data_IF_993484288097
#
_entry.id   IF_993484288097
#
_cell.length_a   1.000
_cell.length_b   1.000
_cell.length_c   1.000
_cell.angle_alpha   90.00
_cell.angle_beta   90.00
_cell.angle_gamma   90.00
#
_symmetry.space_group_name_H-M   'P 1'
#
loop_
_entity.id
_entity.type
_entity.pdbx_description
1 polymer ?
#
# COMPACT_ATOMS: atom_id res chain seq x y z
N UNK A 1 -19.93 -2.42 17.93
CA UNK A 1 -19.30 -1.23 17.63
C UNK A 1 -21.09 -0.70 16.73
N UNK A 2 -21.54 0.33 16.72
CA UNK A 2 -22.12 1.17 15.67
C UNK A 2 -21.84 0.39 14.23
N UNK A 3 -20.48 0.38 13.74
CA UNK A 3 -20.17 0.18 12.42
C UNK A 3 -20.24 -0.96 12.58
N UNK A 4 -20.08 -2.41 12.86
CA UNK A 4 -20.40 -3.85 13.39
C UNK A 4 -22.16 -4.03 13.27
N UNK A 5 -22.72 -3.29 14.09
CA UNK A 5 -24.22 -3.39 14.09
C UNK A 5 -25.02 -2.83 12.78
N UNK A 6 -24.31 -2.40 11.84
CA UNK A 6 -24.97 -2.10 10.42
C UNK A 6 -24.39 -3.53 9.49
N UNK A 7 -23.47 -4.21 9.80
CA UNK A 7 -23.22 -4.70 9.34
C UNK A 7 -22.03 -4.77 8.09
N UNK A 8 -21.30 -3.93 8.57
CA UNK A 8 -20.01 -3.01 7.46
C UNK A 8 -19.00 -3.73 8.02
N UNK A 9 -18.44 -4.23 6.69
CA UNK A 9 -16.97 -5.35 6.86
C UNK A 9 -15.76 -4.75 7.30
N UNK A 10 -15.25 -4.45 8.19
CA UNK A 10 -14.08 -3.59 8.38
C UNK A 10 -12.76 -4.54 8.51
N UNK A 11 -11.91 -3.95 8.59
CA UNK A 11 -10.44 -4.46 8.62
C UNK A 11 -9.12 -3.32 8.77
N UNK A 12 -8.04 -4.32 9.58
CA UNK A 12 -6.98 -2.73 10.12
C UNK A 12 -6.26 -3.60 8.70
N UNK A 13 -4.98 -1.99 9.08
CA UNK A 13 -3.70 -2.39 8.35
C UNK A 13 -2.80 -2.24 9.35
N UNK A 14 -2.13 -3.13 8.92
CA UNK A 14 -0.79 -3.44 10.50
C UNK A 14 0.47 -4.02 9.52
N UNK A 15 1.59 -3.74 10.42
CA UNK A 15 2.64 -4.08 9.36
C UNK A 15 3.64 -4.69 10.59
N UNK A 16 2.82 -4.88 11.89
CA UNK A 16 3.87 -5.89 12.08
C UNK A 16 2.73 -7.19 13.13
N UNK A 17 3.50 -8.02 13.39
CA UNK A 17 2.58 -9.06 14.63
C UNK A 17 1.23 -8.68 15.62
N UNK A 18 2.39 -7.71 16.32
CA UNK A 18 1.76 -7.07 17.60
C UNK A 18 0.44 -6.32 17.37
N UNK A 19 0.48 -5.64 16.50
CA UNK A 19 -0.58 -4.86 15.59
C UNK A 19 -1.84 -5.79 14.95
N UNK A 20 -1.30 -7.17 14.16
CA UNK A 20 -2.19 -7.63 13.45
C UNK A 20 -2.95 -8.53 14.79
N UNK A 21 -2.15 -9.29 15.60
CA UNK A 21 -2.71 -9.76 17.30
C UNK A 21 -3.78 -8.24 17.75
N UNK A 22 -3.33 -7.25 17.86
CA UNK A 22 -3.95 -6.09 18.66
C UNK A 22 -4.97 -5.66 17.79
N UNK A 23 -5.30 -5.63 16.51
CA UNK A 23 -6.43 -5.61 15.46
C UNK A 23 -7.67 -6.72 16.05
N UNK A 24 -6.94 -8.16 15.42
CA UNK A 24 -7.90 -9.51 15.50
C UNK A 24 -8.56 -9.34 17.22
N UNK A 25 -8.01 -8.95 17.78
CA UNK A 25 -8.61 -8.83 19.53
C UNK A 25 -9.97 -7.95 19.42
N UNK A 26 -9.61 -6.87 18.64
CA UNK A 26 -10.20 -5.29 18.37
C UNK A 26 -11.45 -6.08 17.93
N UNK A 27 -11.22 -7.33 17.19
CA UNK A 27 -11.83 -8.49 16.30
C UNK A 27 -12.93 -7.52 15.08
N UNK A 28 -11.96 -6.84 14.57
CA UNK A 28 -11.72 -6.75 12.75
C UNK A 28 -12.38 -7.78 11.72
N UNK A 29 -12.79 -7.53 10.56
CA UNK A 29 -13.30 -8.82 9.86
C UNK A 29 -12.12 -9.31 9.23
N UNK A 30 -11.06 -8.38 8.56
CA UNK A 30 -9.99 -9.14 7.97
C UNK A 30 -9.00 -8.04 8.79
N UNK A 31 -7.42 -8.90 7.96
CA UNK A 31 -6.19 -8.04 8.15
C UNK A 31 -5.10 -7.70 7.26
N UNK A 32 -5.05 -6.16 6.82
CA UNK A 32 -3.97 -6.24 5.73
C UNK A 32 -3.04 -5.82 6.23
N UNK A 33 -2.01 -6.78 5.66
CA UNK A 33 -0.46 -7.14 5.94
C UNK A 33 0.22 -6.18 4.80
N UNK A 34 0.76 -4.80 5.91
CA UNK A 34 1.48 -3.59 4.80
C UNK A 34 3.11 -4.22 5.04
N UNK A 35 3.32 -4.50 3.79
CA UNK A 35 5.18 -5.02 4.18
C UNK A 35 5.65 -3.61 3.73
N UNK A 36 6.85 -3.67 3.79
CA UNK A 36 7.81 -1.93 3.94
C UNK A 36 8.20 -1.60 2.26
N UNK A 37 7.50 -3.03 1.26
CA UNK A 37 7.36 -2.56 -0.06
C UNK A 37 6.35 -2.06 -0.39
N UNK A 38 5.32 -1.70 0.13
CA UNK A 38 3.97 -1.37 -0.76
C UNK A 38 4.07 0.61 -0.47
N UNK A 39 3.91 1.25 -1.17
CA UNK A 39 3.77 2.28 -1.46
C UNK A 39 3.00 3.21 -0.33
N UNK A 40 2.77 4.38 -0.39
CA UNK A 40 2.02 5.34 0.67
C UNK A 40 2.45 5.28 1.97
N UNK A 41 1.59 5.76 2.50
CA UNK A 41 1.77 5.49 4.08
C UNK A 41 2.34 4.48 5.00
N UNK A 42 2.88 4.27 5.56
CA UNK A 42 3.34 3.28 6.84
C UNK A 42 2.49 3.44 7.33
N UNK A 43 1.39 2.66 7.94
CA UNK A 43 0.66 2.46 8.97
C UNK A 43 1.08 1.63 9.98
N UNK A 44 1.23 2.39 10.86
CA UNK A 44 1.80 2.16 12.34
C UNK A 44 0.86 2.36 13.18
N UNK A 45 0.37 1.42 14.35
CA UNK A 45 -0.39 2.16 15.41
C UNK A 45 0.70 2.94 16.37
N UNK A 46 -0.26 3.99 16.85
CA UNK A 46 0.95 4.84 18.03
C UNK A 46 1.18 4.18 18.99
N UNK A 47 2.44 3.73 19.17
CA UNK A 47 3.04 2.51 20.72
C UNK A 47 4.88 3.18 20.91
N UNK A 48 5.04 2.93 22.24
CA UNK A 48 6.51 3.28 22.38
C UNK A 48 7.62 2.13 21.70
N UNK A 49 7.22 1.11 21.44
CA UNK A 49 7.93 0.51 20.25
C UNK A 49 8.58 0.55 19.36
N UNK A 50 10.06 -0.19 18.81
CA UNK A 50 10.97 0.21 17.75
C UNK A 50 9.64 0.00 16.60
N UNK A 51 10.64 0.73 15.67
CA UNK A 51 9.53 0.55 14.31
C UNK A 51 10.31 -0.61 14.38
N UNK A 52 9.54 -1.85 13.24
CA UNK A 52 9.84 -2.90 12.47
C UNK A 52 9.39 -2.47 10.64
N UNK A 53 10.58 -2.70 10.06
CA UNK A 53 10.50 -2.67 8.95
C UNK A 53 10.78 -4.28 8.51
N UNK A 54 9.66 -5.10 7.88
CA UNK A 54 9.41 -6.23 7.27
C UNK A 54 8.71 -6.75 5.99
N UNK A 55 9.19 -7.64 4.92
CA UNK A 55 8.84 -7.74 4.04
C UNK A 55 7.20 -8.41 4.27
N UNK A 56 6.31 -7.60 3.35
CA UNK A 56 4.39 -8.47 3.12
C UNK A 56 4.56 -10.15 3.34
N UNK A 57 5.46 -10.71 2.69
CA UNK A 57 5.47 -12.21 2.85
C UNK A 57 5.72 -12.43 4.26
N UNK A 58 7.00 -11.77 4.75
CA UNK A 58 7.65 -12.45 6.02
C UNK A 58 6.21 -12.22 7.03
N UNK A 59 5.64 -10.67 6.74
CA UNK A 59 4.73 -11.33 7.73
C UNK A 59 3.48 -11.57 7.66
N UNK A 60 3.05 -12.02 6.35
CA UNK A 60 1.96 -12.98 6.22
C UNK A 60 2.28 -14.42 6.72
N UNK A 61 3.21 -14.79 7.04
CA UNK A 61 4.01 -15.80 7.92
C UNK A 61 4.04 -16.16 8.96
N UNK A 62 4.37 -14.82 9.61
CA UNK A 62 4.24 -14.90 11.19
C UNK A 62 2.56 -14.32 11.35
N UNK A 63 1.90 -13.39 10.99
CA UNK A 63 0.48 -13.51 11.12
C UNK A 63 -0.86 -14.74 11.29
N UNK A 64 -0.39 -15.73 9.77
CA UNK A 64 -1.15 -17.08 9.74
C UNK A 64 -0.74 -17.93 10.77
N UNK A 65 0.29 -17.95 11.78
CA UNK A 65 0.26 -18.86 12.55
C UNK A 65 -0.67 -18.01 13.89
N UNK A 66 -1.35 -17.06 13.93
CA UNK A 66 -1.51 -17.19 15.24
C UNK A 66 -3.25 -16.49 15.03
N UNK A 67 -3.23 -16.14 13.71
CA UNK A 67 -4.65 -15.30 13.08
C UNK A 67 -5.64 -16.36 12.22
N UNK A 68 -7.02 -16.17 12.63
CA UNK A 68 -7.66 -17.68 11.36
C UNK A 68 -8.63 -16.55 10.51
N UNK A 69 -8.25 -15.03 10.77
CA UNK A 69 -8.57 -14.07 10.10
C UNK A 69 -7.95 -13.86 8.67
N UNK A 70 -8.99 -13.78 7.52
CA UNK A 70 -8.59 -13.27 6.02
C UNK A 70 -7.20 -12.42 6.29
N UNK A 71 -6.47 -13.05 5.52
CA UNK A 71 -5.29 -12.42 5.39
C UNK A 71 -4.70 -11.58 4.33
N UNK A 72 -4.67 -10.30 3.84
CA UNK A 72 -4.75 -9.43 2.71
C UNK A 72 -3.31 -9.27 2.74
N UNK A 73 -2.28 -9.13 1.09
CA UNK A 73 -1.02 -9.14 1.26
C UNK A 73 -1.14 -7.39 0.58
N UNK A 74 -0.35 -6.82 1.01
CA UNK A 74 -0.20 -5.16 0.82
C UNK A 74 1.16 -5.22 0.68
N UNK A 75 1.70 -5.13 -0.57
CA UNK A 75 3.27 -4.75 -0.94
C UNK A 75 3.63 -4.74 -2.38
N UNK A 76 5.22 -4.73 -2.37
CA UNK A 76 5.40 -4.52 -3.95
C UNK A 76 4.94 -5.66 -5.09
N UNK A 77 3.45 -5.43 -5.65
CA UNK A 77 2.78 -6.24 -6.29
C UNK A 77 2.45 -5.49 -7.32
N UNK A 78 3.21 -6.00 -8.62
CA UNK A 78 3.26 -5.46 -9.87
C UNK A 78 2.74 -5.98 -10.64
N UNK A 79 2.17 -6.87 -10.76
CA UNK A 79 1.64 -7.96 -11.80
C UNK A 79 0.76 -9.23 -11.55
N UNK A 80 0.54 -10.03 -12.67
CA UNK A 80 -0.72 -11.60 -12.13
C UNK A 80 0.36 -12.51 -11.14
N UNK A 81 1.59 -12.69 -11.82
CA UNK A 81 2.77 -13.26 -10.79
C UNK A 81 2.86 -13.36 -9.04
N UNK A 82 2.98 -11.73 -9.16
CA UNK A 82 2.82 -11.50 -7.89
C UNK A 82 1.69 -12.15 -6.86
N UNK A 83 0.37 -11.41 -7.53
CA UNK A 83 -0.68 -12.19 -6.99
C UNK A 83 -0.59 -13.22 -6.60
N UNK A 84 -0.17 -14.24 -7.69
CA UNK A 84 -0.63 -15.58 -7.54
C UNK A 84 0.49 -16.13 -6.31
N UNK A 85 1.57 -15.97 -6.40
CA UNK A 85 2.48 -15.79 -5.16
C UNK A 85 2.26 -15.58 -3.75
N UNK A 86 1.26 -14.37 -4.02
CA UNK A 86 0.53 -14.06 -2.36
C UNK A 86 -0.62 -14.76 -2.02
N UNK A 87 -1.57 -15.60 -3.17
CA UNK A 87 -2.32 -16.12 -2.86
C UNK A 87 -1.52 -17.55 -2.69
N UNK A 88 -0.71 -18.15 -3.39
CA UNK A 88 -0.27 -19.44 -2.89
C UNK A 88 0.45 -19.68 -1.68
N UNK A 89 1.05 -18.21 -1.38
CA UNK A 89 1.52 -18.38 -0.01
C UNK A 89 0.91 -18.28 1.58
N UNK A 90 -0.45 -18.17 1.30
CA UNK A 90 -1.56 -18.10 1.85
C UNK A 90 -2.43 -17.10 2.04
N UNK A 91 -2.62 -15.93 0.96
CA UNK A 91 -3.45 -14.92 1.56
C UNK A 91 -4.72 -14.85 0.89
N UNK A 92 -5.16 -14.35 1.10
CA UNK A 92 -6.84 -14.56 0.92
C UNK A 92 -7.16 -13.54 -0.55
N UNK A 93 -6.30 -12.65 -0.28
CA UNK A 93 -6.72 -11.20 -1.48
C UNK A 93 -5.29 -10.56 -1.13
N UNK A 94 -5.17 -9.78 -2.10
CA UNK A 94 -3.83 -8.75 -2.15
C UNK A 94 -4.74 -7.25 -2.35
N UNK A 95 -4.07 -6.63 -1.80
CA UNK A 95 -4.06 -4.53 -2.16
C UNK A 95 -2.90 -4.16 -3.17
N UNK A 96 -3.25 -3.59 -4.19
CA UNK A 96 -2.55 -3.94 -5.37
C UNK A 96 -2.49 -1.48 -5.25
N UNK A 97 -1.74 -1.29 -5.59
CA UNK A 97 -1.71 0.47 -5.55
C UNK A 97 -1.04 0.79 -6.66
N UNK A 98 0.43 0.79 -7.38
CA UNK A 98 0.84 1.30 -8.01
C UNK A 98 -0.04 0.79 -9.66
N UNK A 99 -0.02 -0.29 -9.71
CA UNK A 99 -0.91 -0.58 -10.95
C UNK A 99 -2.02 -0.20 -11.05
N UNK A 100 -2.82 0.65 -10.43
CA UNK A 100 -4.34 1.65 -10.44
C UNK A 100 -4.07 2.73 -10.28
N UNK A 101 -2.87 2.95 -9.75
CA UNK A 101 -2.36 4.76 -10.02
C UNK A 101 -2.30 4.88 -11.18
N UNK A 102 -1.33 4.17 -11.98
CA UNK A 102 -1.07 4.07 -13.63
C UNK A 102 -2.42 4.40 -14.54
N UNK A 103 -3.53 3.91 -13.64
CA UNK A 103 -4.95 3.74 -14.79
C UNK A 103 -4.94 4.62 -15.24
N UNK A 104 -6.10 5.09 -16.29
CA UNK A 104 -6.67 6.47 -16.89
C UNK A 104 -7.59 6.89 -15.98
N UNK A 105 -8.09 6.42 -15.41
CA UNK A 105 -9.44 6.94 -14.41
C UNK A 105 -8.63 7.44 -13.08
N UNK A 106 -7.29 7.25 -12.87
CA UNK A 106 -6.80 7.96 -11.85
C UNK A 106 -6.57 10.00 -11.93
N UNK A 107 -6.57 10.00 -13.38
CA UNK A 107 -6.34 11.35 -13.95
C UNK A 107 -5.13 11.81 -13.58
N UNK A 108 -4.20 11.22 -14.06
CA UNK A 108 -2.74 11.89 -14.17
C UNK A 108 -2.30 12.52 -15.46
N UNK A 109 -1.56 13.04 -15.49
CA UNK A 109 -1.09 13.35 -16.88
C UNK A 109 -0.26 12.90 -17.52
N UNK A 110 -0.02 12.57 -18.59
CA UNK A 110 1.14 11.43 -19.20
C UNK A 110 2.62 11.41 -18.30
N UNK A 111 3.41 12.41 -18.12
CA UNK A 111 4.66 12.45 -17.65
C UNK A 111 4.41 12.29 -16.34
N UNK A 112 3.72 12.55 -15.55
CA UNK A 112 2.93 12.22 -13.89
C UNK A 112 3.25 10.79 -14.18
N UNK A 113 2.12 9.46 -14.80
CA UNK A 113 1.89 8.49 -15.26
C UNK A 113 2.97 7.74 -16.00
N UNK A 114 3.75 8.42 -16.53
CA UNK A 114 4.84 7.84 -17.19
C UNK A 114 6.24 7.26 -16.22
N UNK A 115 6.54 8.33 -15.41
CA UNK A 115 6.61 7.93 -13.76
C UNK A 115 6.73 7.19 -12.95
N UNK A 116 5.32 7.20 -12.66
CA UNK A 116 4.47 6.20 -12.23
C UNK A 116 4.76 4.34 -12.49
N UNK A 117 4.70 4.38 -14.10
CA UNK A 117 4.58 3.25 -14.61
C UNK A 117 6.81 2.57 -14.74
N UNK A 118 6.83 3.83 -14.93
CA UNK A 118 8.85 3.44 -15.67
C UNK A 118 9.53 3.80 -14.12
N UNK A 119 9.07 4.09 -13.02
CA UNK A 119 10.38 5.11 -11.91
C UNK A 119 10.62 3.05 -11.33
N UNK A 120 12.26 3.26 -11.34
CA UNK A 120 12.57 2.23 -11.21
C UNK A 120 12.90 2.21 -9.38
N UNK A 121 13.22 1.03 -8.75
CA UNK A 121 13.79 0.92 -7.31
C UNK A 121 14.68 1.98 -6.74
N UNK A 122 15.70 2.12 -7.81
CA UNK A 122 16.20 3.27 -7.70
C UNK A 122 16.36 5.15 -7.15
N UNK A 123 14.56 4.75 -7.61
CA UNK A 123 13.71 6.49 -7.24
C UNK A 123 12.94 5.81 -6.34
N UNK A 124 12.90 4.80 -5.61
CA UNK A 124 11.99 4.58 -4.58
C UNK A 124 12.90 5.13 -2.90
N UNK A 125 12.01 5.46 -2.49
CA UNK A 125 12.37 5.91 -0.90
C UNK A 125 11.20 6.14 -0.22
N UNK A 126 11.49 5.74 1.55
CA UNK A 126 10.91 6.67 2.61
C UNK A 126 11.10 7.72 2.75
N UNK A 127 10.33 8.66 3.07
CA UNK A 127 10.91 9.85 3.60
C UNK A 127 9.73 10.30 4.61
N UNK A 128 9.93 11.13 5.69
CA UNK A 128 9.06 11.42 6.30
C UNK A 128 9.06 12.80 6.31
N UNK A 129 9.10 13.25 5.64
CA UNK A 129 8.89 14.94 5.01
C UNK A 129 7.65 15.32 4.69
N UNK A 130 6.78 14.31 4.01
CA UNK A 130 5.77 14.74 2.99
C UNK A 130 4.73 14.79 4.16
N UNK A 131 4.43 13.99 5.07
CA UNK A 131 3.01 13.43 5.50
C UNK A 131 3.37 13.32 7.32
N UNK A 132 2.39 13.22 7.94
CA UNK A 132 2.71 12.73 9.58
C UNK A 132 3.02 11.41 9.66
N UNK A 133 3.34 10.48 8.71
CA UNK A 133 3.84 8.86 8.85
C UNK A 133 4.94 9.13 7.36
N UNK A 134 5.73 8.36 8.07
CA UNK A 134 6.61 7.72 6.71
C UNK A 134 5.86 7.64 5.70
N UNK A 135 6.62 7.79 4.36
CA UNK A 135 5.55 7.59 3.06
C UNK A 135 6.50 6.95 2.29
N UNK A 136 6.00 5.28 1.57
CA UNK A 136 7.37 4.94 0.11
C UNK A 136 6.78 5.96 -0.64
N UNK A 137 7.44 6.83 -1.66
CA UNK A 137 7.29 7.60 -2.96
C UNK A 137 8.05 7.21 -3.66
N UNK A 138 8.14 7.69 -5.17
CA UNK A 138 9.60 8.42 -6.07
C UNK A 138 9.63 9.61 -5.92
N UNK A 139 11.29 9.61 -5.46
CA UNK A 139 12.32 10.67 -5.57
C UNK A 139 11.40 11.73 -6.17
N UNK A 140 11.27 13.23 -4.92
CA UNK A 140 10.91 14.02 -5.48
C UNK A 140 11.65 15.36 -5.40
N UNK A 141 11.13 16.51 -6.23
CA UNK A 141 12.49 17.57 -5.67
C UNK A 141 12.82 18.05 -4.61
N UNK A 142 12.11 17.77 -3.70
CA UNK A 142 12.48 17.79 -2.51
C UNK A 142 13.14 16.77 -1.31
N UNK A 143 13.42 16.07 -2.02
CA UNK A 143 13.80 14.49 -1.39
C UNK A 143 15.63 14.64 -1.00
N UNK A 144 15.96 15.73 -1.30
CA UNK A 144 17.63 16.45 -1.16
C UNK A 144 17.50 17.19 0.10
N UNK A 145 16.43 17.45 1.01
CA UNK A 145 16.36 18.54 1.50
C UNK A 145 16.50 17.88 3.25
N UNK A 146 17.11 18.53 4.34
CA UNK A 146 17.37 17.87 5.41
C UNK A 146 16.25 17.33 6.05
N UNK A 147 16.02 15.88 6.01
CA UNK A 147 14.65 15.33 6.76
C UNK A 147 14.14 15.43 8.06
N UNK A 148 15.45 15.59 9.06
CA UNK A 148 15.69 16.21 10.21
C UNK A 148 14.96 17.73 10.17
N UNK A 149 14.73 18.47 9.29
CA UNK A 149 14.73 19.89 9.93
C UNK A 149 13.33 19.93 8.96
N UNK A 150 12.64 18.90 8.73
CA UNK A 150 11.32 18.80 8.07
C UNK A 150 10.37 18.18 8.55
N UNK A 151 10.24 17.62 9.69
CA UNK A 151 9.57 16.15 10.40
C UNK A 151 8.96 17.89 11.35
N UNK A 152 7.56 17.31 11.29
CA UNK A 152 6.81 18.28 11.68
C UNK A 152 6.24 19.31 11.24
N UNK A 153 6.44 19.58 9.94
CA UNK A 153 6.63 20.59 8.80
C UNK A 153 5.56 20.23 8.07
N UNK A 154 4.61 19.49 8.25
CA UNK A 154 4.13 18.48 7.28
C UNK A 154 2.99 19.85 6.68
N UNK A 155 2.44 20.79 7.30
CA UNK A 155 1.48 21.80 6.92
C UNK A 155 1.69 22.72 5.57
N UNK A 156 3.51 22.77 5.89
CA UNK A 156 4.39 23.40 4.51
C UNK A 156 4.27 23.06 3.23
N UNK A 157 4.08 21.66 3.44
CA UNK A 157 4.30 20.77 2.43
C UNK A 157 2.33 20.45 1.86
N UNK A 158 1.37 20.49 2.82
CA UNK A 158 0.30 20.51 2.57
C UNK A 158 0.13 21.97 1.90
N UNK A 159 0.38 23.18 2.51
CA UNK A 159 0.16 24.24 1.48
C UNK A 159 0.68 24.47 0.11
N UNK A 160 1.70 23.83 -0.03
CA UNK A 160 2.04 23.56 -1.26
C UNK A 160 1.64 23.02 -2.51
N UNK A 161 1.11 21.47 -1.69
CA UNK A 161 0.74 20.89 -2.39
C UNK A 161 -0.61 21.17 -2.86
N UNK A 162 -1.10 22.15 -2.31
CA UNK A 162 -2.60 22.86 -2.72
C UNK A 162 -2.56 23.39 -3.64
N UNK A 163 -1.10 24.66 -3.53
CA UNK A 163 -1.10 25.61 -4.91
C UNK A 163 -0.53 24.93 -6.28
N UNK A 164 0.04 23.70 -6.17
CA UNK A 164 0.72 22.44 -7.04
C UNK A 164 1.01 21.40 -6.53
N UNK A 165 -0.33 20.33 -6.91
CA UNK A 165 -1.08 19.10 -6.82
C UNK A 165 0.15 18.16 -7.27
N UNK A 166 0.96 18.91 -8.78
CA UNK A 166 1.58 18.14 -9.73
C UNK A 166 2.84 17.57 -8.73
N UNK A 167 2.84 18.48 -7.97
CA UNK A 167 4.35 18.68 -7.01
C UNK A 167 3.89 17.05 -6.00
N UNK A 168 3.01 16.69 -5.66
CA UNK A 168 2.87 15.89 -4.79
C UNK A 168 3.82 14.86 -4.90
N UNK A 169 4.67 14.08 -4.31
CA UNK A 169 5.45 13.09 -4.04
C UNK A 169 4.19 11.47 -4.43
N UNK A 170 4.49 10.56 -5.97
CA UNK A 170 3.85 10.00 -6.23
C UNK A 170 4.35 8.63 -5.19
N UNK A 171 2.97 8.18 -4.43
CA UNK A 171 3.05 7.00 -3.79
C UNK A 171 3.40 5.59 -4.33
N UNK A 172 4.52 5.30 -4.44
CA UNK A 172 4.49 3.93 -5.53
C UNK A 172 5.20 3.16 -4.62
N UNK A 173 4.90 1.60 -4.83
CA UNK A 173 5.99 0.58 -4.64
C UNK A 173 6.95 0.32 -5.13
N UNK A 174 7.64 -0.84 -4.27
CA UNK A 174 9.38 -0.21 -5.23
C UNK A 174 9.56 -0.96 -7.10
N UNK A 175 9.21 -1.56 -7.06
CA UNK A 175 9.61 -1.97 -8.31
C UNK A 175 8.91 -1.41 -9.63
N UNK A 176 8.81 -1.29 -10.72
CA UNK A 176 8.69 -0.91 -11.88
C UNK A 176 7.65 -1.75 -12.34
N UNK A 177 6.46 -1.04 -13.01
CA UNK A 177 5.21 -1.92 -13.62
C UNK A 177 5.17 -1.75 -15.01
N UNK A 178 5.37 -2.98 -15.78
CA UNK A 178 4.78 -3.24 -16.82
C UNK A 178 3.51 -2.73 -17.69
N UNK A 179 2.71 -2.49 -18.52
CA UNK A 179 1.77 -1.97 -19.18
C UNK A 179 0.60 -2.49 -18.34
N UNK A 180 -0.02 -0.93 -17.51
CA UNK A 180 -1.10 -1.59 -16.63
C UNK A 180 -2.48 -2.07 -17.26
N UNK A 181 -2.20 -2.12 -18.62
CA UNK A 181 -3.34 -2.59 -19.57
C UNK A 181 -3.73 -4.21 -19.19
N UNK A 182 -2.45 -5.00 -19.51
CA UNK A 182 -1.95 -5.99 -19.19
C UNK A 182 -3.17 -6.79 -17.76
N UNK A 183 -2.63 -5.93 -16.72
CA UNK A 183 -3.46 -6.54 -15.38
C UNK A 183 -4.67 -5.92 -14.84
N UNK A 184 -5.28 -5.08 -15.74
CA UNK A 184 -6.47 -4.51 -15.72
C UNK A 184 -7.37 -5.80 -16.67
N UNK A 185 -6.84 -6.31 -18.10
CA UNK A 185 -7.14 -7.03 -18.79
C UNK A 185 -6.72 -8.29 -17.50
N UNK A 186 -6.73 -8.84 -16.89
CA UNK A 186 -6.58 -10.17 -16.47
C UNK A 186 -7.36 -9.93 -15.21
N UNK A 187 -7.52 -8.76 -14.67
CA UNK A 187 -8.60 -8.67 -13.36
C UNK A 187 -10.10 -8.52 -13.95
N UNK A 188 -9.90 -8.19 -15.03
CA UNK A 188 -11.88 -7.79 -15.99
C UNK A 188 -11.82 -9.87 -16.24
N UNK A 189 -10.87 -9.95 -17.00
CA UNK A 189 -11.16 -12.01 -16.74
C UNK A 189 -10.90 -12.61 -15.99
N UNK A 190 -10.83 -12.46 -15.03
CA UNK A 190 -10.67 -13.52 -13.79
C UNK A 190 -11.85 -13.04 -13.13
N UNK A 191 -12.28 -11.45 -12.76
CA UNK A 191 -13.53 -10.70 -12.28
C UNK A 191 -14.63 -12.17 -12.82
N UNK A 192 -14.89 -12.01 -14.36
CA UNK A 192 -16.12 -12.16 -15.33
C UNK A 192 -15.65 -14.13 -14.72
N UNK A 193 -14.67 -14.66 -14.43
CA UNK A 193 -14.62 -15.80 -14.21
C UNK A 193 -15.25 -16.10 -12.66
N UNK A 194 -14.98 -15.14 -11.80
CA UNK A 194 -15.43 -15.07 -10.60
C UNK A 194 -16.60 -14.94 -10.13
N UNK A 195 -17.21 -14.02 -11.38
CA UNK A 195 -18.89 -13.88 -11.32
C UNK A 195 -19.35 -14.94 -11.73
N UNK A 196 -19.32 -15.73 -12.53
CA UNK A 196 -19.46 -17.20 -12.90
C UNK A 196 -19.43 -18.09 -12.21
N UNK A 197 -18.69 -18.52 -11.29
CA UNK A 197 -18.84 -19.27 -10.16
C UNK A 197 -19.51 -18.88 -9.23
N UNK A 198 -19.91 -17.17 -8.67
CA UNK A 198 -20.40 -16.86 -7.80
C UNK A 198 -22.64 -17.56 -8.06
N UNK A 199 -22.53 -17.46 -9.77
CA UNK A 199 -23.96 -16.83 -9.89
C UNK A 199 -24.36 -18.61 -10.04
#
# INVERSE_FOLDING_TARGET
SLIREQGIFTFAIVGNLLEALSADDFGVDALVLQGMEAGGERSAFSNDLPHVEQTALSLLQQVRAYSNKPLIVWGDLTGAADIVAAIISGAQAVMLDRPFLACAENGLDDETRARVIHGSEYQSQISDQYTARPLRCLQHAFSDADEALLRGQENLFAAAFAQQPEARPLPVSISAIDDPQTLTHYLNHQAQHIRQMIA
#
